data_IF_978812926094
#
_entry.id   IF_978812926094
#
_cell.length_a   1.000
_cell.length_b   1.000
_cell.length_c   1.000
_cell.angle_alpha   90.00
_cell.angle_beta   90.00
_cell.angle_gamma   90.00
#
_symmetry.space_group_name_H-M   'P 1'
#
loop_
_entity.id
_entity.type
_entity.pdbx_description
1 polymer ?
#
# COMPACT_ATOMS: atom_id res chain seq x y z
N UNK A 1 -0.14 -10.19 -10.19
CA UNK A 1 1.68 -10.71 -9.48
C UNK A 1 1.32 -10.52 -7.71
N UNK A 2 0.76 -9.36 -7.26
CA UNK A 2 0.53 -9.09 -6.21
C UNK A 2 -0.14 -10.39 -5.13
N UNK A 3 0.27 -10.36 -3.76
CA UNK A 3 -0.06 -11.63 -3.37
C UNK A 3 -0.65 -11.02 -1.67
N UNK A 4 0.20 -10.20 -1.11
CA UNK A 4 -0.43 -8.77 0.03
C UNK A 4 -0.47 -7.68 -0.57
N UNK A 5 -1.18 -6.97 0.71
CA UNK A 5 -0.91 -5.41 0.29
C UNK A 5 -1.26 -5.20 2.30
N UNK A 6 -0.41 -3.92 2.45
CA UNK A 6 0.04 -3.73 3.75
C UNK A 6 -0.51 -2.05 4.06
N UNK A 7 -0.92 -1.57 4.84
CA UNK A 7 -0.92 -0.44 5.20
C UNK A 7 -0.35 0.13 6.63
N UNK A 8 0.55 1.15 6.50
CA UNK A 8 1.29 1.46 7.76
C UNK A 8 2.08 0.26 8.17
N UNK A 9 1.50 -0.18 9.77
CA UNK A 9 2.29 -1.14 10.43
C UNK A 9 1.66 -2.43 10.15
N UNK A 10 0.78 -2.08 8.91
CA UNK A 10 0.67 -3.63 7.95
C UNK A 10 0.33 -4.75 9.03
N UNK A 11 0.72 -6.35 8.47
CA UNK A 11 0.69 -7.21 9.45
C UNK A 11 1.66 -7.29 10.77
N UNK A 12 2.75 -6.50 10.76
CA UNK A 12 2.82 -6.16 12.22
C UNK A 12 2.21 -5.59 13.11
N UNK A 13 1.45 -5.09 12.77
CA UNK A 13 -0.28 -4.19 14.29
C UNK A 13 -0.34 -5.43 14.57
N UNK A 14 -0.36 -6.90 14.02
CA UNK A 14 -1.20 -7.97 14.61
C UNK A 14 -0.49 -8.84 15.82
N UNK A 15 0.61 -7.84 16.21
CA UNK A 15 1.63 -8.37 17.39
C UNK A 15 1.85 -7.40 18.24
N UNK A 16 1.06 -5.81 17.80
CA UNK A 16 1.21 -4.76 18.95
C UNK A 16 0.65 -5.01 19.84
N UNK A 17 0.49 -4.35 20.91
CA UNK A 17 -0.78 -3.85 21.94
C UNK A 17 -1.18 -2.75 21.42
N UNK A 18 -2.55 -2.26 21.91
CA UNK A 18 -2.94 -1.46 21.71
C UNK A 18 -2.21 0.27 22.42
N UNK A 19 -1.55 0.37 23.33
CA UNK A 19 -0.81 1.21 24.12
C UNK A 19 0.72 1.27 23.42
N UNK A 20 0.65 0.32 22.32
CA UNK A 20 1.84 0.54 21.64
C UNK A 20 1.38 1.01 19.99
N UNK A 21 0.31 0.48 19.29
CA UNK A 21 -0.01 0.48 18.25
C UNK A 21 -0.37 2.14 17.50
N UNK A 22 -1.86 2.64 18.72
CA UNK A 22 -2.47 3.78 18.76
C UNK A 22 -1.57 5.46 18.11
N UNK A 23 -1.35 6.00 17.15
CA UNK A 23 -1.00 7.08 16.72
C UNK A 23 -1.56 8.18 17.82
N UNK A 24 -0.82 8.73 18.54
CA UNK A 24 -1.04 9.91 19.74
C UNK A 24 -1.16 11.01 18.63
N UNK A 25 -2.27 11.98 19.17
CA UNK A 25 -2.37 13.16 18.17
C UNK A 25 -2.55 14.62 19.42
N UNK A 26 -1.28 15.53 19.43
CA UNK A 26 -1.48 16.30 19.69
C UNK A 26 -1.75 17.53 18.74
N UNK A 27 -1.51 18.92 19.61
CA UNK A 27 -2.07 20.04 18.42
C UNK A 27 -1.02 20.32 17.46
N UNK A 28 -0.25 20.18 17.55
CA UNK A 28 1.35 20.20 17.01
C UNK A 28 1.67 19.07 15.96
N UNK A 29 0.24 17.73 15.91
CA UNK A 29 0.48 16.86 14.94
C UNK A 29 0.53 15.30 15.59
N UNK A 30 0.64 14.39 14.72
CA UNK A 30 0.57 13.18 15.34
C UNK A 30 2.12 12.92 15.75
N UNK A 31 2.28 12.09 16.73
CA UNK A 31 3.11 11.12 17.58
C UNK A 31 4.39 10.30 16.35
N UNK A 32 3.46 9.60 15.98
CA UNK A 32 3.60 8.55 14.97
C UNK A 32 2.71 7.80 13.79
N UNK A 33 2.98 7.47 13.08
CA UNK A 33 1.96 6.69 12.18
C UNK A 33 2.01 5.07 11.36
N UNK A 34 1.53 4.44 12.22
CA UNK A 34 1.33 3.39 12.19
C UNK A 34 -0.01 2.67 11.71
N UNK A 35 -0.82 3.82 11.72
CA UNK A 35 -1.98 3.54 10.84
C UNK A 35 -1.68 3.89 9.33
N UNK A 36 -0.37 4.60 9.06
CA UNK A 36 -0.11 4.70 7.50
C UNK A 36 -1.14 5.37 6.61
N UNK A 37 -1.15 6.49 7.45
CA UNK A 37 -1.82 8.00 6.64
C UNK A 37 -3.59 7.50 6.55
N UNK A 38 -4.03 6.34 7.39
CA UNK A 38 -5.55 5.97 7.03
C UNK A 38 -5.71 5.68 8.30
N UNK A 39 -6.83 6.27 8.80
CA UNK A 39 -7.48 5.85 10.10
C UNK A 39 -9.20 5.68 9.64
N UNK A 40 -9.94 4.47 10.22
CA UNK A 40 -11.11 4.55 9.58
C UNK A 40 -11.66 4.23 8.14
N UNK A 41 -10.62 4.16 7.31
CA UNK A 41 -10.68 4.18 6.10
C UNK A 41 -10.62 6.00 5.21
N UNK A 42 -10.12 6.84 6.14
CA UNK A 42 -9.74 8.00 6.09
C UNK A 42 -8.56 8.38 6.01
N UNK A 43 -8.17 9.65 5.35
CA UNK A 43 -6.88 10.32 5.13
C UNK A 43 -6.58 11.10 6.62
N UNK A 44 -5.79 10.95 7.38
CA UNK A 44 -5.43 11.33 8.06
C UNK A 44 -4.26 12.75 8.08
N UNK A 45 -3.98 13.03 6.79
CA UNK A 45 -2.92 13.77 6.99
C UNK A 45 -1.63 13.75 6.50
N UNK A 46 -1.49 12.73 7.62
CA UNK A 46 -0.22 11.80 7.39
C UNK A 46 0.26 11.12 6.13
N UNK A 47 1.54 10.68 5.40
CA UNK A 47 1.82 10.45 5.10
C UNK A 47 1.12 8.43 4.75
N UNK A 48 0.45 8.81 3.45
CA UNK A 48 0.34 7.42 2.61
C UNK A 48 1.09 6.37 2.90
N UNK A 49 1.28 5.43 3.93
CA UNK A 49 2.00 4.07 3.95
C UNK A 49 1.95 2.94 3.14
N UNK A 50 2.12 2.32 2.33
CA UNK A 50 1.52 1.48 1.38
C UNK A 50 2.79 0.35 0.67
N UNK A 51 2.58 -0.66 1.20
CA UNK A 51 3.66 -1.91 0.85
C UNK A 51 2.45 -2.50 0.06
N UNK A 52 3.44 -3.68 -1.11
CA UNK A 52 2.95 -5.10 -1.48
C UNK A 52 4.00 -5.73 -1.68
N UNK A 53 3.47 -7.21 -1.57
CA UNK A 53 3.94 -8.48 -1.59
C UNK A 53 3.97 -8.88 -3.05
N UNK A 54 4.90 -9.20 -4.16
CA UNK A 54 4.91 -9.55 -4.86
C UNK A 54 5.37 -11.11 -5.10
N UNK A 55 4.37 -12.10 -5.53
CA UNK A 55 5.15 -13.65 -6.19
C UNK A 55 6.26 -13.19 -7.17
N UNK A 56 7.28 -14.17 -7.16
CA UNK A 56 8.53 -14.56 -8.17
C UNK A 56 7.41 -14.95 -9.55
N UNK A 57 8.05 -14.48 -10.38
CA UNK A 57 7.98 -14.73 -12.18
C UNK A 57 7.87 -16.11 -12.16
N UNK A 58 6.61 -16.45 -12.54
CA UNK A 58 5.94 -18.30 -13.10
C UNK A 58 6.84 -18.52 -14.43
N UNK A 59 7.25 -18.02 -15.67
CA UNK A 59 7.87 -18.07 -16.46
C UNK A 59 9.41 -18.32 -16.07
N UNK A 60 10.35 -19.41 -16.05
CA UNK A 60 10.87 -19.76 -15.69
C UNK A 60 11.94 -20.66 -16.48
N UNK A 61 13.45 -20.58 -16.82
CA UNK A 61 13.92 -21.61 -17.62
C UNK A 61 14.07 -23.21 -16.94
N UNK A 62 12.99 -23.15 -15.91
CA UNK A 62 13.44 -24.50 -14.86
C UNK A 62 12.19 -25.30 -15.82
N UNK A 63 12.20 -26.27 -16.27
CA UNK A 63 10.81 -27.40 -16.56
C UNK A 63 10.19 -27.20 -15.75
N UNK A 64 8.41 -27.42 -15.63
CA UNK A 64 7.49 -27.33 -14.80
C UNK A 64 6.49 -28.48 -15.20
N UNK A 65 5.80 -29.19 -14.23
CA UNK A 65 4.66 -29.92 -15.14
C UNK A 65 3.66 -28.86 -15.30
N UNK A 66 2.53 -29.25 -16.16
CA UNK A 66 1.19 -28.66 -16.26
C UNK A 66 0.55 -29.63 -17.26
N UNK A 67 -0.18 -28.93 -17.57
CA UNK A 67 -1.79 -30.00 -18.38
C UNK A 67 -1.53 -29.13 -20.03
N UNK A 68 -2.08 -29.65 -20.77
CA UNK A 68 -2.13 -29.03 -22.29
C UNK A 68 -4.23 -28.94 -22.48
N UNK A 69 -3.85 -28.27 -23.20
CA UNK A 69 -5.29 -28.30 -24.26
C UNK A 69 -6.14 -29.36 -24.26
N UNK A 70 -6.05 -30.75 -24.46
CA UNK A 70 -6.62 -32.00 -24.24
C UNK A 70 -6.56 -32.75 -23.11
N UNK A 71 -6.35 -31.96 -22.00
CA UNK A 71 -5.78 -32.42 -20.05
C UNK A 71 -4.81 -33.65 -20.10
N UNK A 72 -3.95 -33.70 -20.96
CA UNK A 72 -2.76 -34.40 -20.74
C UNK A 72 -1.90 -33.92 -20.13
N UNK A 73 -0.74 -34.86 -19.36
CA UNK A 73 0.11 -34.14 -18.63
C UNK A 73 1.27 -33.80 -19.41
N UNK A 74 2.21 -32.74 -19.16
CA UNK A 74 3.26 -31.56 -20.12
C UNK A 74 3.54 -31.58 -19.48
N UNK A 75 5.17 -31.27 -19.79
CA UNK A 75 6.34 -30.47 -18.96
C UNK A 75 6.68 -29.34 -19.73
N UNK A 76 6.06 -28.30 -19.09
CA UNK A 76 6.59 -26.55 -20.14
C UNK A 76 7.63 -26.22 -19.66
N UNK A 77 8.53 -25.75 -20.42
CA UNK A 77 9.69 -25.01 -20.24
C UNK A 77 9.70 -23.68 -21.33
N UNK A 78 9.69 -22.64 -20.98
CA UNK A 78 9.50 -21.27 -21.20
C UNK A 78 10.88 -21.05 -21.76
N UNK A 79 11.54 -20.99 -22.70
CA UNK A 79 12.75 -20.55 -23.14
C UNK A 79 13.06 -19.15 -23.81
N UNK A 80 13.90 -18.32 -24.02
CA UNK A 80 14.30 -16.87 -23.69
C UNK A 80 14.24 -16.23 -22.74
N UNK A 81 14.38 -14.72 -22.78
CA UNK A 81 14.95 -13.87 -21.73
C UNK A 81 13.28 -13.45 -21.11
N UNK A 82 13.18 -13.77 -19.60
CA UNK A 82 12.39 -13.64 -18.96
C UNK A 82 12.20 -12.40 -17.75
N UNK A 83 11.38 -11.93 -17.22
CA UNK A 83 12.09 -10.76 -16.03
C UNK A 83 12.24 -11.66 -14.96
N UNK A 84 13.14 -11.69 -14.60
CA UNK A 84 13.98 -11.73 -12.91
C UNK A 84 12.97 -11.83 -11.20
N UNK A 85 12.56 -10.65 -11.99
CA UNK A 85 11.97 -9.68 -10.71
C UNK A 85 11.01 -9.43 -11.23
N UNK A 86 9.53 -9.42 -11.58
CA UNK A 86 8.37 -8.41 -11.64
C UNK A 86 7.62 -7.36 -10.61
N UNK A 87 9.14 -7.58 -9.56
CA UNK A 87 8.70 -6.53 -8.29
C UNK A 87 9.06 -5.03 -8.66
N UNK A 88 10.06 -5.11 -9.28
CA UNK A 88 11.00 -3.79 -9.72
C UNK A 88 10.47 -2.99 -10.74
N UNK A 89 9.37 -3.71 -12.22
CA UNK A 89 8.63 -3.06 -12.29
C UNK A 89 7.20 -2.14 -11.81
N UNK A 90 7.13 -3.58 -11.11
CA UNK A 90 5.74 -3.15 -10.34
C UNK A 90 5.57 -1.77 -9.72
N UNK A 91 6.79 -1.16 -9.45
CA UNK A 91 6.40 0.05 -8.20
C UNK A 91 6.10 0.81 -9.12
N UNK A 92 6.20 1.41 -10.42
CA UNK A 92 5.99 2.81 -10.76
C UNK A 92 4.20 2.82 -10.97
N UNK A 93 3.90 1.11 -11.42
CA UNK A 93 2.89 0.85 -11.74
C UNK A 93 2.18 1.01 -10.18
N UNK A 94 2.35 0.37 -9.10
CA UNK A 94 1.69 0.50 -7.80
C UNK A 94 1.90 2.21 -7.60
N UNK A 95 2.80 2.73 -7.71
CA UNK A 95 2.67 4.47 -7.49
C UNK A 95 1.71 5.10 -8.36
N UNK A 96 1.56 4.75 -9.65
CA UNK A 96 0.75 5.83 -10.43
C UNK A 96 -0.88 4.94 -9.90
N UNK A 97 -1.17 3.83 -9.79
CA UNK A 97 -2.61 3.34 -9.22
C UNK A 97 -2.80 3.84 -7.95
N UNK A 98 -1.87 4.29 -7.10
CA UNK A 98 -2.16 5.13 -5.67
C UNK A 98 -2.40 6.59 -6.28
N UNK A 99 -1.36 6.90 -7.00
CA UNK A 99 -2.30 8.54 -7.66
C UNK A 99 -3.47 9.03 -8.10
N UNK A 100 -3.87 7.71 -9.25
CA UNK A 100 -5.39 7.75 -9.50
C UNK A 100 -6.09 7.46 -8.07
N UNK A 101 -5.84 6.49 -6.80
CA UNK A 101 -6.84 6.53 -5.93
C UNK A 101 -7.38 7.39 -5.28
N UNK A 102 -6.09 8.03 -4.83
CA UNK A 102 -6.05 9.35 -4.17
C UNK A 102 -6.91 10.59 -4.91
N UNK A 103 -6.18 10.85 -5.84
CA UNK A 103 -7.46 11.60 -7.29
C UNK A 103 -8.58 11.79 -7.31
N UNK A 104 -9.26 10.53 -7.06
CA UNK A 104 -10.65 10.25 -7.04
C UNK A 104 -11.04 10.44 -5.40
N UNK A 105 -10.34 10.26 -4.52
CA UNK A 105 -10.94 10.92 -3.14
C UNK A 105 -10.99 11.91 -2.97
N UNK A 106 -9.65 12.50 -3.66
CA UNK A 106 -9.87 14.17 -2.89
C UNK A 106 -11.10 15.25 -4.55
N UNK A 107 -11.21 14.63 -5.34
CA UNK A 107 -12.23 15.03 -6.29
C UNK A 107 -13.58 14.49 -5.62
N UNK A 108 -14.01 13.64 -5.25
CA UNK A 108 -15.37 13.83 -4.43
C UNK A 108 -14.85 14.08 -2.97
N UNK A 109 -14.18 13.91 -1.95
CA UNK A 109 -14.35 14.77 -1.23
C UNK A 109 -14.58 17.26 -1.63
N UNK A 110 -13.84 17.28 -2.64
CA UNK A 110 -13.87 18.57 -2.86
C UNK A 110 -15.55 18.54 -3.32
N UNK A 111 -16.27 17.67 -4.16
CA UNK A 111 -17.58 17.66 -4.54
C UNK A 111 -18.42 18.00 -3.37
N UNK A 112 -18.21 17.10 -1.95
CA UNK A 112 -19.35 16.91 -1.18
C UNK A 112 -18.55 18.08 0.28
N UNK A 113 -17.73 18.31 0.24
CA UNK A 113 -17.39 19.14 1.79
C UNK A 113 -16.61 20.47 0.95
N UNK A 114 -15.99 20.58 -0.36
CA UNK A 114 -15.17 22.11 -0.56
C UNK A 114 -15.52 23.07 -0.08
N UNK A 115 -16.98 23.56 0.42
CA UNK A 115 -16.98 24.53 0.94
C UNK A 115 -17.39 24.13 2.45
N UNK A 116 -16.89 23.10 3.14
CA UNK A 116 -17.62 23.07 4.52
C UNK A 116 -16.01 24.00 5.50
N UNK A 117 -16.66 24.33 6.07
CA UNK A 117 -15.84 25.01 7.17
C UNK A 117 -16.04 24.32 8.61
N UNK A 118 -14.35 24.43 8.93
CA UNK A 118 -14.19 23.73 10.44
C UNK A 118 -14.40 25.14 11.16
N UNK A 119 -14.38 24.43 12.91
CA UNK A 119 -14.50 25.06 13.75
C UNK A 119 -12.84 24.99 14.12
N UNK A 120 -12.25 24.47 14.21
CA UNK A 120 -10.74 24.11 14.40
C UNK A 120 -9.87 24.06 13.28
N UNK A 121 -8.66 25.02 13.46
CA UNK A 121 -7.68 24.92 12.36
C UNK A 121 -7.09 23.72 12.42
N UNK A 122 -6.43 23.04 11.03
CA UNK A 122 -6.03 21.82 10.41
C UNK A 122 -4.78 21.57 11.20
N UNK A 123 -4.30 20.49 12.10
CA UNK A 123 -3.57 20.15 12.92
C UNK A 123 -2.88 19.69 11.70
N UNK A 124 -1.17 20.16 11.99
CA UNK A 124 -0.34 18.93 11.20
C UNK A 124 -0.30 17.51 11.60
N UNK A 125 0.19 16.76 9.90
CA UNK A 125 0.28 15.46 9.92
C UNK A 125 1.39 15.02 10.87
N UNK A 126 2.11 15.60 11.28
CA UNK A 126 3.51 15.17 11.93
C UNK A 126 3.64 16.14 13.05
N UNK A 127 4.18 15.87 14.49
CA UNK A 127 5.11 16.66 15.56
C UNK A 127 6.60 17.30 15.11
N UNK A 128 7.27 18.21 15.37
CA UNK A 128 8.55 18.26 15.24
C UNK A 128 8.88 17.48 16.00
N UNK A 129 10.50 16.49 15.05
CA UNK A 129 11.04 15.33 15.61
C UNK A 129 10.56 14.43 15.58
N UNK A 130 9.06 13.78 15.50
CA UNK A 130 8.52 12.36 15.32
C UNK A 130 9.50 11.64 14.48
N UNK A 131 9.53 10.63 14.44
CA UNK A 131 10.46 9.98 13.37
C UNK A 131 9.98 9.74 12.19
N UNK A 132 10.26 10.04 11.04
CA UNK A 132 9.85 10.52 9.90
C UNK A 132 10.48 9.01 9.37
N UNK A 133 10.31 8.16 9.75
CA UNK A 133 10.69 6.47 8.83
C UNK A 133 10.40 7.11 7.40
#
# INVERSE_FOLDING_TARGET
>A
AVKGVEIGAGFQSVAQRGSEHGDELFPDGFASNNAGGTLGGISTGQDLRVSIAIKPTSSILSPKQSVDLDGKPIAVQTKGRHDPCVGIRATPIAEAMLALVVMDHVLRHRAQCGDVQHAVPPIPAARPGSASD
#
